data_IF_516755608578
#
_entry.id   IF_516755608578
#
_cell.length_a   1.000
_cell.length_b   1.000
_cell.length_c   1.000
_cell.angle_alpha   90.00
_cell.angle_beta   90.00
_cell.angle_gamma   90.00
#
_symmetry.space_group_name_H-M   'P 1'
#
loop_
_entity.id
_entity.type
_entity.pdbx_description
1 polymer ?
#
# COMPACT_ATOMS: atom_id res chain seq x y z
N UNK A 1 0.62 -8.70 34.94
CA UNK A 1 0.22 -10.18 33.81
C UNK A 1 -1.30 -10.57 33.21
N UNK A 2 -1.23 -9.83 32.39
CA UNK A 2 -2.49 -10.01 31.31
C UNK A 2 -2.58 -11.49 31.07
N UNK A 3 -3.26 -12.59 31.59
CA UNK A 3 -2.61 -13.24 30.81
C UNK A 3 -4.59 -13.78 30.35
N UNK A 4 -4.72 -13.28 29.24
CA UNK A 4 -6.03 -13.85 28.54
C UNK A 4 -6.00 -15.10 28.50
N UNK A 5 -6.99 -15.73 28.40
CA UNK A 5 -6.74 -16.98 28.36
C UNK A 5 -6.66 -17.35 26.91
N UNK A 6 -5.90 -18.67 26.38
CA UNK A 6 -6.17 -18.18 24.50
C UNK A 6 -7.82 -18.54 24.21
N UNK A 7 -8.12 -17.82 22.97
CA UNK A 7 -9.18 -17.33 23.22
C UNK A 7 -9.49 -18.97 21.68
N UNK A 8 -10.37 -20.24 21.80
CA UNK A 8 -10.16 -20.41 20.52
C UNK A 8 -10.40 -19.65 19.59
N UNK A 9 -9.85 -19.57 18.35
CA UNK A 9 -9.61 -18.55 17.27
C UNK A 9 -10.57 -19.69 16.19
N UNK A 10 -11.80 -19.28 15.48
CA UNK A 10 -12.33 -20.59 14.69
C UNK A 10 -11.70 -19.83 13.22
N UNK A 11 -11.54 -18.98 13.36
CA UNK A 11 -10.49 -18.23 11.77
C UNK A 11 -10.52 -16.60 11.42
N UNK A 12 -9.23 -16.81 10.77
CA UNK A 12 -8.68 -15.40 10.24
C UNK A 12 -9.11 -14.44 9.65
N UNK A 13 -9.17 -13.24 9.37
CA UNK A 13 -9.51 -12.57 8.20
C UNK A 13 -8.75 -11.65 8.43
N UNK A 14 -7.59 -11.63 6.54
CA UNK A 14 -6.55 -10.73 6.98
C UNK A 14 -7.33 -9.45 6.19
N UNK A 15 -7.57 -8.31 5.98
CA UNK A 15 -7.75 -6.90 4.88
C UNK A 15 -6.20 -6.54 4.22
N UNK A 16 -5.70 -7.41 3.22
CA UNK A 16 -4.34 -7.31 2.96
C UNK A 16 -3.51 -8.72 3.54
N UNK A 17 -2.28 -8.74 3.13
CA UNK A 17 -0.97 -9.32 3.67
C UNK A 17 0.19 -8.89 2.72
N UNK A 18 0.79 -8.25 3.87
CA UNK A 18 2.28 -8.09 4.06
C UNK A 18 2.96 -9.51 3.25
N UNK A 19 3.85 -9.13 2.68
CA UNK A 19 5.02 -9.99 2.02
C UNK A 19 6.02 -10.92 3.29
N UNK A 20 6.16 -11.88 3.10
CA UNK A 20 7.54 -11.96 4.09
C UNK A 20 8.29 -11.42 4.18
N UNK A 21 8.59 -11.28 5.62
CA UNK A 21 9.64 -10.54 6.35
C UNK A 21 10.77 -10.55 6.04
N UNK A 22 11.19 -11.66 5.75
CA UNK A 22 12.32 -11.89 5.28
C UNK A 22 12.81 -11.80 3.51
N UNK A 23 11.62 -11.07 2.84
CA UNK A 23 12.01 -10.54 1.58
C UNK A 23 12.76 -9.37 1.03
N UNK A 24 13.91 -9.95 0.46
CA UNK A 24 14.38 -8.40 -0.06
C UNK A 24 14.24 -7.90 -0.88
N UNK A 25 12.90 -8.39 -2.16
CA UNK A 25 12.44 -7.65 -3.14
C UNK A 25 11.08 -7.21 -2.66
N UNK A 26 10.51 -7.40 -2.06
CA UNK A 26 9.20 -6.82 -1.30
C UNK A 26 8.85 -5.85 0.19
N UNK A 27 10.41 -5.83 0.43
CA UNK A 27 11.09 -4.90 1.47
C UNK A 27 10.18 -3.75 1.42
N UNK A 28 10.06 -2.85 2.80
CA UNK A 28 9.20 -1.82 2.66
C UNK A 28 10.18 -0.59 2.38
N UNK A 29 11.29 -0.75 2.82
CA UNK A 29 12.78 0.29 2.25
C UNK A 29 12.07 0.20 0.59
N UNK A 30 12.30 -0.51 -0.49
CA UNK A 30 11.95 -0.81 -1.77
C UNK A 30 10.61 0.07 -2.00
N UNK A 31 9.69 -0.03 -0.91
CA UNK A 31 8.16 0.46 -1.65
C UNK A 31 8.04 1.53 -2.40
N UNK A 32 8.88 2.67 -3.12
CA UNK A 32 8.81 2.96 -3.87
C UNK A 32 8.89 2.33 -5.19
N UNK A 33 9.69 1.30 -5.30
CA UNK A 33 9.73 0.55 -6.55
C UNK A 33 8.05 -0.40 -6.86
N UNK A 34 7.12 -0.59 -5.43
CA UNK A 34 5.73 -0.93 -6.14
C UNK A 34 5.23 -0.02 -6.23
N UNK A 35 5.44 1.04 -5.51
CA UNK A 35 4.36 2.42 -6.21
C UNK A 35 4.74 2.92 -7.95
N UNK A 36 5.39 2.72 -8.11
CA UNK A 36 5.91 3.02 -9.30
C UNK A 36 5.31 2.07 -10.27
N UNK A 37 5.72 0.62 -9.89
CA UNK A 37 5.01 -0.01 -10.75
C UNK A 37 3.41 -0.63 -10.95
N UNK A 38 2.70 0.18 -9.77
CA UNK A 38 1.17 0.17 -9.72
C UNK A 38 0.85 1.64 -10.54
N UNK A 39 1.93 2.59 -10.44
CA UNK A 39 1.32 3.93 -11.04
C UNK A 39 1.73 4.18 -12.31
N UNK A 40 2.75 2.80 -13.09
CA UNK A 40 2.93 2.94 -14.53
C UNK A 40 2.17 1.87 -15.23
N UNK A 41 1.73 0.59 -14.30
CA UNK A 41 0.62 0.12 -14.82
C UNK A 41 -0.75 0.62 -15.41
N UNK A 42 -0.97 1.73 -15.06
CA UNK A 42 -2.40 2.76 -15.83
C UNK A 42 -1.74 3.79 -16.84
N UNK A 43 -0.49 3.42 -16.99
CA UNK A 43 0.13 4.46 -17.93
C UNK A 43 0.33 3.90 -19.27
N UNK A 44 -0.35 4.10 -20.90
CA UNK A 44 0.40 4.08 -21.50
C UNK A 44 2.09 4.56 -21.75
N UNK A 45 3.03 4.05 -22.62
CA UNK A 45 4.52 4.48 -23.05
C UNK A 45 4.07 6.01 -23.39
N UNK A 46 3.58 6.29 -24.24
CA UNK A 46 3.32 7.75 -24.24
C UNK A 46 2.80 8.74 -22.85
N UNK A 47 1.93 8.08 -22.11
CA UNK A 47 1.45 8.88 -20.84
C UNK A 47 2.80 9.06 -19.94
N UNK A 48 3.47 8.08 -19.71
CA UNK A 48 4.74 8.04 -18.97
C UNK A 48 5.82 9.44 -19.54
N UNK A 49 5.84 8.94 -20.71
CA UNK A 49 6.87 10.17 -21.36
C UNK A 49 6.23 11.28 -21.20
N UNK A 50 4.91 12.03 -21.36
CA UNK A 50 4.42 13.25 -20.82
C UNK A 50 4.98 13.63 -19.32
N UNK A 51 3.86 12.37 -18.73
CA UNK A 51 4.38 13.05 -17.32
C UNK A 51 6.12 12.80 -16.69
N UNK A 52 7.12 12.50 -17.35
CA UNK A 52 8.21 12.33 -16.96
C UNK A 52 8.26 13.94 -17.62
N UNK A 53 7.99 14.40 -18.85
CA UNK A 53 7.66 15.97 -19.42
C UNK A 53 7.51 16.55 -18.37
N UNK A 54 6.31 16.38 -17.64
CA UNK A 54 5.52 17.54 -16.70
C UNK A 54 6.61 17.77 -15.34
N UNK A 55 6.91 16.39 -15.13
CA UNK A 55 7.90 16.48 -13.97
C UNK A 55 9.33 16.94 -14.11
N UNK A 56 9.60 17.50 -15.36
CA UNK A 56 11.01 17.84 -15.56
C UNK A 56 10.38 19.46 -15.75
N UNK A 57 9.25 19.95 -16.35
CA UNK A 57 8.99 21.42 -16.41
C UNK A 57 9.58 22.56 -15.09
N UNK A 58 9.94 23.46 -15.66
CA UNK A 58 10.48 24.85 -15.17
C UNK A 58 9.74 25.85 -16.03
N UNK A 59 9.16 26.68 -15.27
CA UNK A 59 8.19 26.40 -14.34
C UNK A 59 7.78 25.09 -13.98
N UNK A 60 7.53 24.54 -13.00
CA UNK A 60 6.57 23.75 -12.83
C UNK A 60 4.94 24.30 -12.71
N UNK A 61 3.96 23.48 -13.91
CA UNK A 61 2.78 23.54 -13.44
C UNK A 61 1.84 23.39 -12.01
N UNK A 62 2.35 22.61 -11.49
CA UNK A 62 1.71 22.03 -9.84
C UNK A 62 2.70 22.81 -8.60
N UNK A 63 3.91 23.39 -9.11
CA UNK A 63 4.68 23.48 -7.84
C UNK A 63 3.79 24.32 -6.70
N UNK A 64 2.50 25.14 -7.41
CA UNK A 64 2.05 25.65 -6.24
C UNK A 64 0.91 25.04 -5.44
N UNK A 65 0.68 24.13 -5.72
CA UNK A 65 -0.52 23.20 -5.87
C UNK A 65 -0.51 22.41 -5.16
N UNK A 66 0.65 21.37 -5.04
CA UNK A 66 0.74 20.23 -4.48
C UNK A 66 1.74 20.16 -3.31
N UNK A 67 0.48 19.72 -2.27
CA UNK A 67 1.16 19.69 -0.78
C UNK A 67 2.74 19.06 -0.65
N UNK A 68 3.30 19.85 -0.11
CA UNK A 68 4.57 19.20 0.55
C UNK A 68 5.98 19.64 -1.07
N UNK A 69 5.29 20.26 -2.12
CA UNK A 69 6.18 19.84 -2.87
C UNK A 69 6.80 18.50 -4.17
N UNK A 70 6.40 17.86 -3.62
CA UNK A 70 6.65 16.57 -4.44
C UNK A 70 5.72 16.17 -5.36
N UNK A 71 5.27 16.37 -6.35
CA UNK A 71 4.50 15.76 -7.44
C UNK A 71 4.64 14.20 -7.36
N UNK A 72 5.84 13.48 -7.51
CA UNK A 72 5.54 12.22 -7.93
C UNK A 72 5.05 11.22 -6.51
N UNK A 73 5.27 11.64 -5.26
CA UNK A 73 4.50 11.57 -3.66
C UNK A 73 2.96 11.52 -3.64
N UNK A 74 2.81 12.83 -4.24
CA UNK A 74 1.26 13.19 -4.17
C UNK A 74 0.19 12.12 -5.32
N UNK A 75 0.75 11.65 -6.36
CA UNK A 75 0.31 11.18 -7.89
C UNK A 75 0.42 9.56 -6.95
N UNK A 76 1.47 9.47 -6.18
CA UNK A 76 1.61 7.97 -5.69
C UNK A 76 0.45 7.78 -4.90
N UNK A 77 0.23 8.64 -3.94
CA UNK A 77 -0.68 8.60 -3.21
C UNK A 77 -2.24 8.72 -3.59
N UNK A 78 -2.50 8.82 -4.43
CA UNK A 78 -3.79 8.80 -5.41
C UNK A 78 -4.15 7.28 -5.71
N UNK A 79 -3.10 5.77 -6.10
CA UNK A 79 -3.06 4.69 -6.36
C UNK A 79 -3.89 3.74 -5.47
N UNK A 80 -4.02 4.41 -3.73
CA UNK A 80 -4.91 4.17 -3.18
C UNK A 80 -6.47 4.05 -3.05
N UNK A 81 -6.73 5.08 -3.89
CA UNK A 81 -8.13 5.27 -3.92
C UNK A 81 -8.52 5.00 -5.44
N UNK A 82 -9.51 4.22 -5.88
CA UNK A 82 -9.75 3.45 -7.31
C UNK A 82 -9.92 4.40 -8.10
N UNK A 83 -11.23 5.66 -7.54
CA UNK A 83 -11.61 6.76 -7.96
C UNK A 83 -10.15 7.88 -8.67
N UNK A 84 -10.12 7.88 -7.47
CA UNK A 84 -8.63 9.14 -7.96
C UNK A 84 -7.45 8.48 -8.44
N UNK A 85 -7.12 7.12 -8.35
CA UNK A 85 -6.33 6.64 -9.36
C UNK A 85 -6.72 6.27 -10.63
N UNK A 86 -8.15 6.10 -10.87
CA UNK A 86 -8.60 6.30 -12.47
C UNK A 86 -8.52 7.86 -12.87
N UNK A 87 -8.29 8.76 -12.63
CA UNK A 87 -7.74 10.17 -12.84
C UNK A 87 -6.68 10.70 -13.34
N UNK A 88 -5.51 9.50 -12.74
CA UNK A 88 -4.36 9.80 -13.60
C UNK A 88 -3.69 10.34 -14.28
N UNK A 89 -4.24 9.47 -15.70
CA UNK A 89 -4.15 9.66 -16.68
C UNK A 89 -4.49 11.22 -17.47
N UNK A 90 -5.67 11.53 -16.77
CA UNK A 90 -6.30 12.81 -17.33
C UNK A 90 -5.31 14.46 -16.14
N UNK A 91 -5.05 13.80 -15.47
CA UNK A 91 -4.05 14.79 -14.17
C UNK A 91 -2.67 15.03 -15.17
N UNK A 92 -2.18 13.84 -15.71
CA UNK A 92 -0.89 14.33 -16.28
C UNK A 92 -1.03 14.75 -17.60
N UNK A 93 -2.10 14.71 -18.41
CA UNK A 93 -2.52 15.32 -19.73
C UNK A 93 -3.28 17.03 -19.45
N UNK A 94 -3.67 17.04 -18.16
CA UNK A 94 -3.99 18.35 -18.31
C UNK A 94 -3.00 19.26 -17.86
N UNK A 95 -1.95 18.71 -16.81
CA UNK A 95 -0.53 19.42 -16.19
C UNK A 95 0.56 19.97 -17.81
N UNK A 96 0.26 18.58 -18.98
CA UNK A 96 0.90 18.98 -19.83
C UNK A 96 0.53 20.09 -20.61
N UNK A 97 -0.42 20.89 -20.64
CA UNK A 97 -1.25 21.47 -20.95
C UNK A 97 -1.23 22.90 -20.45
N UNK A 98 -0.74 22.63 -19.14
CA UNK A 98 -0.16 24.21 -18.15
C UNK A 98 -1.85 24.27 -17.29
N UNK A 99 -2.61 23.24 -17.37
CA UNK A 99 -4.08 22.96 -16.21
C UNK A 99 -3.68 22.22 -15.47
N UNK A 100 -3.88 22.81 -13.79
CA UNK A 100 -3.52 22.16 -13.08
C UNK A 100 -4.71 22.03 -12.35
N UNK A 101 -5.80 21.97 -12.79
CA UNK A 101 -7.55 22.17 -12.29
C UNK A 101 -7.61 21.17 -11.75
N UNK A 102 -7.52 19.54 -12.67
CA UNK A 102 -7.83 18.43 -12.32
C UNK A 102 -6.89 18.06 -11.05
N UNK A 103 -5.91 18.41 -10.87
CA UNK A 103 -4.98 18.00 -9.57
C UNK A 103 -5.28 18.73 -8.58
N UNK A 104 -6.10 20.07 -8.29
CA UNK A 104 -6.31 20.81 -7.40
C UNK A 104 -7.50 19.62 -7.08
N UNK A 105 -8.28 19.49 -7.81
CA UNK A 105 -9.99 18.66 -7.31
C UNK A 105 -9.35 17.17 -7.18
N UNK A 106 -8.50 16.52 -7.26
CA UNK A 106 -7.78 15.44 -6.71
C UNK A 106 -7.04 15.59 -5.39
N UNK A 107 -6.18 16.97 -5.25
CA UNK A 107 -6.02 16.99 -3.75
C UNK A 107 -7.35 16.96 -2.51
N UNK A 108 -8.13 17.94 -3.04
CA UNK A 108 -9.67 18.12 -2.41
C UNK A 108 -10.25 16.79 -1.96
N UNK A 109 -10.24 15.99 -3.03
CA UNK A 109 -11.07 14.83 -2.87
C UNK A 109 -10.32 13.77 -2.23
N UNK A 110 -9.38 13.61 -2.31
CA UNK A 110 -8.13 12.73 -1.54
C UNK A 110 -8.06 13.40 0.24
N UNK A 111 -8.55 14.79 0.05
CA UNK A 111 -8.50 15.08 1.86
C UNK A 111 -9.63 14.73 2.19
N UNK A 112 -11.24 14.60 1.27
CA UNK A 112 -11.99 14.29 1.82
C UNK A 112 -12.14 12.87 1.98
N UNK A 113 -12.01 12.12 1.33
CA UNK A 113 -11.76 10.31 0.97
C UNK A 113 -10.77 10.14 2.34
N UNK A 114 -10.03 10.99 3.34
CA UNK A 114 -8.93 10.22 4.17
C UNK A 114 -9.51 11.19 5.36
N UNK A 115 -10.42 12.00 5.12
CA UNK A 115 -11.78 12.06 6.58
C UNK A 115 -12.50 11.42 6.58
N UNK A 116 -12.86 10.86 5.96
CA UNK A 116 -14.09 9.92 5.97
C UNK A 116 -13.34 8.28 6.59
N UNK A 117 -12.47 8.58 6.44
CA UNK A 117 -11.60 6.93 7.15
C UNK A 117 -10.87 7.44 8.56
N UNK A 118 -10.89 8.70 8.56
CA UNK A 118 -10.12 8.97 9.66
C UNK A 118 -11.28 9.79 10.85
N UNK A 119 -12.32 10.24 10.01
CA UNK A 119 -13.20 10.85 10.93
C UNK A 119 -13.75 10.39 12.28
N UNK A 120 -13.45 9.22 12.86
CA UNK A 120 -13.87 8.16 13.86
C UNK A 120 -12.54 8.99 15.33
N UNK A 121 -12.99 8.56 16.09
CA UNK A 121 -12.03 8.99 17.62
C UNK A 121 -11.42 8.13 17.56
N UNK A 122 -11.44 6.55 17.28
CA UNK A 122 -10.72 5.63 17.46
C UNK A 122 -9.59 5.88 16.20
N UNK A 123 -9.29 6.93 15.68
CA UNK A 123 -8.87 6.75 14.73
C UNK A 123 -7.63 7.57 14.73
N UNK A 124 -6.84 7.51 16.24
CA UNK A 124 -5.76 8.08 16.59
C UNK A 124 -4.67 7.81 15.12
N UNK A 125 -3.51 9.07 15.24
CA UNK A 125 -2.55 8.26 14.15
C UNK A 125 -1.58 7.07 14.95
N UNK A 126 -1.81 6.50 14.21
CA UNK A 126 -0.70 5.08 14.64
C UNK A 126 0.82 5.51 14.19
N UNK A 127 0.90 6.89 13.20
CA UNK A 127 1.85 7.29 12.54
C UNK A 127 3.56 6.45 12.90
N UNK A 128 3.65 6.96 14.61
CA UNK A 128 5.03 6.82 15.34
C UNK A 128 4.98 5.41 15.35
N UNK A 129 3.63 4.58 16.18
CA UNK A 129 4.25 3.31 16.10
C UNK A 129 4.55 2.39 14.85
N UNK A 130 3.58 2.55 13.72
CA UNK A 130 4.19 2.29 12.53
C UNK A 130 5.39 2.57 12.28
N UNK A 131 6.21 4.00 11.90
CA UNK A 131 7.30 4.11 11.87
C UNK A 131 8.19 3.13 12.80
N UNK A 132 8.39 2.85 14.00
CA UNK A 132 9.17 2.40 14.64
C UNK A 132 9.11 0.86 14.43
N UNK A 133 7.77 0.08 13.97
CA UNK A 133 7.33 -1.37 14.19
C UNK A 133 8.28 -1.65 12.47
N UNK A 134 8.21 -0.55 11.40
CA UNK A 134 8.47 -0.46 10.19
C UNK A 134 10.19 -0.12 10.21
N UNK A 135 10.48 0.08 10.81
CA UNK A 135 12.02 0.20 10.26
C UNK A 135 12.73 -1.02 11.99
N UNK A 136 12.09 -1.36 12.73
CA UNK A 136 12.80 -2.66 13.41
C UNK A 136 12.48 -4.00 12.84
N UNK A 137 11.22 -4.36 12.39
CA UNK A 137 10.64 -5.32 11.68
C UNK A 137 10.91 -5.53 9.91
N UNK A 138 10.25 -4.59 9.43
CA UNK A 138 10.14 -4.40 8.28
C UNK A 138 10.76 -3.56 7.41
N UNK A 139 12.40 -3.58 8.00
CA UNK A 139 13.44 -3.12 7.06
C UNK A 139 14.81 -3.73 6.78
N UNK A 140 15.07 -4.84 6.21
CA UNK A 140 15.97 -5.43 5.50
C UNK A 140 17.48 -4.46 5.76
N UNK A 141 16.99 -3.55 5.30
CA UNK A 141 18.35 -2.56 5.47
C UNK A 141 18.26 -0.99 6.32
N UNK A 142 18.25 -1.90 7.47
CA UNK A 142 18.72 -0.81 8.29
C UNK A 142 19.63 0.12 8.29
N UNK A 143 20.56 0.04 7.58
CA UNK A 143 21.65 1.09 7.28
C UNK A 143 21.20 1.98 6.07
N UNK A 144 20.38 1.74 5.48
CA UNK A 144 19.49 2.86 4.27
C UNK A 144 19.62 4.16 4.56
N UNK A 145 20.25 5.12 3.50
CA UNK A 145 20.70 6.19 3.75
C UNK A 145 19.56 6.91 2.98
N UNK A 146 19.74 8.23 2.86
CA UNK A 146 18.48 9.28 2.10
C UNK A 146 19.06 9.24 0.87
N UNK A 147 20.39 9.45 0.48
CA UNK A 147 21.27 9.21 -0.82
C UNK A 147 20.59 8.08 -1.68
N UNK A 148 20.67 6.87 -0.93
CA UNK A 148 20.68 5.11 -1.47
C UNK A 148 19.14 5.85 -2.06
N UNK A 149 18.29 5.84 -0.93
CA UNK A 149 16.95 6.18 -1.07
C UNK A 149 16.31 7.48 -2.38
N UNK A 150 17.30 8.62 -2.32
CA UNK A 150 16.76 9.61 -3.41
C UNK A 150 17.43 8.79 -5.17
N UNK A 151 18.37 7.57 -5.04
CA UNK A 151 19.27 7.56 -6.18
C UNK A 151 18.15 6.18 -6.34
N UNK A 152 17.79 5.28 -5.90
CA UNK A 152 16.38 4.58 -6.30
C UNK A 152 15.48 4.96 -6.97
N UNK A 153 14.83 6.25 -6.41
CA UNK A 153 13.84 6.52 -6.93
C UNK A 153 14.28 7.65 -7.72
N UNK A 154 15.29 7.80 -8.68
CA UNK A 154 15.59 9.17 -9.37
C UNK A 154 15.07 8.45 -10.65
N UNK A 155 14.34 7.55 -11.59
CA UNK A 155 13.95 6.88 -12.56
C UNK A 155 12.28 6.52 -12.10
N UNK A 156 12.21 6.70 -10.96
CA UNK A 156 10.16 6.54 -10.83
C UNK A 156 9.50 7.90 -11.13
N UNK A 157 8.14 7.44 -11.41
CA UNK A 157 7.22 8.64 -11.81
C UNK A 157 6.49 8.37 -10.20
N UNK A 158 6.14 7.72 -9.49
CA UNK A 158 5.49 7.40 -8.20
C UNK A 158 6.31 6.98 -7.28
N UNK A 159 6.29 7.84 -6.16
CA UNK A 159 6.81 7.16 -5.16
C UNK A 159 6.58 7.20 -3.67
N UNK A 160 6.71 6.47 -2.55
CA UNK A 160 6.55 6.49 -1.53
C UNK A 160 7.45 7.44 -0.23
N UNK A 161 6.51 7.77 0.54
CA UNK A 161 7.32 8.44 1.55
C UNK A 161 8.29 7.64 2.38
N UNK A 162 7.82 6.28 2.31
CA UNK A 162 8.19 5.24 3.56
C UNK A 162 9.60 4.75 3.70
N UNK A 163 10.42 4.98 2.58
CA UNK A 163 11.55 4.49 2.07
C UNK A 163 12.76 5.81 2.49
N UNK A 164 11.97 7.01 2.76
CA UNK A 164 12.64 8.29 3.48
C UNK A 164 12.20 8.07 4.87
N UNK A 165 11.42 8.03 5.17
CA UNK A 165 11.54 7.64 6.86
C UNK A 165 12.24 6.90 7.52
N UNK A 166 12.40 5.56 6.77
CA UNK A 166 13.50 4.67 7.22
C UNK A 166 14.99 4.99 7.32
N UNK A 167 14.93 5.38 6.26
CA UNK A 167 16.46 5.76 6.30
C UNK A 167 16.49 7.23 6.80
N UNK A 168 15.29 7.37 7.90
CA UNK A 168 15.68 8.31 8.81
C UNK A 168 16.01 8.11 10.46
N UNK A 169 16.97 8.14 10.87
CA UNK A 169 17.29 7.93 12.73
C UNK A 169 16.93 8.83 13.16
N UNK A 170 15.26 8.91 13.06
CA UNK A 170 14.44 9.63 14.30
C UNK A 170 13.73 9.41 15.18
N UNK A 171 13.75 7.76 15.28
CA UNK A 171 13.30 7.27 16.25
C UNK A 171 14.17 6.06 16.52
N UNK A 172 14.18 5.71 18.19
CA UNK A 172 15.34 4.26 18.19
C UNK A 172 14.56 2.82 17.94
N UNK A 173 15.16 2.55 17.04
CA UNK A 173 14.28 0.89 17.16
C UNK A 173 15.21 0.26 18.03
N UNK A 174 14.09 -1.43 17.76
CA UNK A 174 14.40 -2.72 18.29
C UNK A 174 14.88 -4.06 18.24
N UNK A 175 15.76 -4.29 18.90
CA UNK A 175 16.18 -5.73 18.56
C UNK A 175 15.10 -6.80 17.83
N UNK A 176 15.09 -7.45 16.81
CA UNK A 176 14.55 -8.69 16.65
C UNK A 176 14.85 -9.53 17.63
N UNK A 177 13.62 -10.36 18.03
CA UNK A 177 13.71 -11.69 18.70
C UNK A 177 13.56 -12.51 17.84
N UNK A 178 13.53 -14.05 18.50
CA UNK A 178 13.30 -15.34 18.03
C UNK A 178 11.89 -15.59 16.85
N UNK A 179 11.41 -14.62 17.16
CA UNK A 179 9.85 -14.53 16.37
C UNK A 179 9.76 -13.90 15.02
N UNK A 180 10.58 -13.05 14.70
CA UNK A 180 11.21 -12.69 13.64
C UNK A 180 11.18 -12.90 12.03
N UNK A 181 10.16 -13.41 11.53
CA UNK A 181 10.77 -14.32 10.20
C UNK A 181 10.03 -15.17 10.28
N UNK A 182 9.43 -15.98 11.45
CA UNK A 182 8.84 -17.15 11.66
C UNK A 182 7.40 -17.91 10.51
N UNK A 183 7.09 -18.43 10.83
CA UNK A 183 5.79 -18.87 10.28
C UNK A 183 5.38 -19.67 11.70
N UNK A 184 3.95 -19.22 11.70
CA UNK A 184 3.07 -19.89 13.29
C UNK A 184 2.95 -21.31 12.89
N UNK A 185 3.12 -22.14 13.90
CA UNK A 185 3.19 -23.35 14.21
C UNK A 185 1.48 -24.14 13.75
N UNK A 186 0.55 -23.31 13.72
CA UNK A 186 -0.55 -23.44 13.18
C UNK A 186 -1.43 -22.72 12.92
N UNK A 187 -2.10 -22.47 12.11
CA UNK A 187 -3.06 -21.19 12.04
C UNK A 187 -4.40 -21.99 11.64
N UNK A 188 -5.70 -21.06 12.18
CA UNK A 188 -6.92 -21.45 12.11
C UNK A 188 -7.31 -21.36 10.17
N UNK A 189 -8.42 -21.58 10.02
CA UNK A 189 -9.10 -21.26 8.36
C UNK A 189 -8.98 -19.54 8.15
N UNK A 190 -8.03 -19.44 7.56
CA UNK A 190 -7.79 -17.96 7.31
C UNK A 190 -8.47 -17.48 5.66
N UNK A 191 -9.06 -16.87 5.93
CA UNK A 191 -9.00 -15.53 4.32
C UNK A 191 -8.04 -14.54 4.17
N UNK A 192 -7.21 -14.31 3.02
CA UNK A 192 -6.64 -13.38 2.82
C UNK A 192 -7.12 -12.61 1.71
N UNK A 193 -8.36 -11.75 1.41
CA UNK A 193 -8.76 -10.41 1.11
C UNK A 193 -7.71 -9.62 0.55
N UNK A 194 -7.22 -9.58 -0.46
CA UNK A 194 -6.19 -8.86 -1.73
C UNK A 194 -6.36 -8.15 -2.39
N UNK A 195 -6.15 -7.12 -2.77
CA UNK A 195 -6.04 -6.20 -4.20
C UNK A 195 -5.24 -6.63 -5.14
N UNK A 196 -4.89 -6.45 -6.07
CA UNK A 196 -4.36 -6.70 -7.68
C UNK A 196 -3.96 -5.69 -7.73
N UNK A 197 -4.13 -4.28 -7.11
CA UNK A 197 -3.51 -3.08 -7.59
C UNK A 197 -3.43 -1.79 -6.32
N UNK A 198 -2.82 -2.89 -5.11
CA UNK A 198 -2.38 -2.40 -4.21
C UNK A 198 -1.27 -1.48 -4.01
N UNK A 199 -0.97 -0.34 -3.98
CA UNK A 199 0.04 0.46 -3.60
C UNK A 199 0.90 0.27 -2.84
N UNK A 200 0.14 -0.50 -1.17
CA UNK A 200 1.27 -0.58 0.09
C UNK A 200 1.47 -2.26 0.03
N UNK A 201 1.00 -3.02 -0.38
CA UNK A 201 1.01 -4.34 -0.13
C UNK A 201 1.25 -5.55 -1.49
N UNK A 202 2.19 -5.68 -1.94
CA UNK A 202 2.82 -6.48 -3.44
C UNK A 202 1.49 -7.57 -3.17
N UNK A 203 0.65 -7.61 -4.59
CA UNK A 203 -0.12 -8.67 -4.96
C UNK A 203 0.52 -9.82 -4.72
N UNK A 204 1.56 -9.97 -5.47
CA UNK A 204 2.68 -11.32 -5.73
C UNK A 204 3.52 -11.40 -4.05
N UNK A 205 3.76 -10.48 -3.56
CA UNK A 205 4.68 -10.42 -2.45
C UNK A 205 3.38 -11.20 -1.21
N UNK A 206 2.29 -11.21 -1.48
CA UNK A 206 1.32 -11.35 -0.79
C UNK A 206 1.16 -12.88 -0.87
N UNK A 207 0.53 -13.25 -2.33
CA UNK A 207 0.74 -14.54 -2.59
C UNK A 207 2.03 -15.25 -2.10
N UNK A 208 3.29 -14.81 -2.24
CA UNK A 208 4.41 -15.90 -1.56
C UNK A 208 4.04 -15.56 -0.34
N UNK A 209 3.60 -15.23 0.46
CA UNK A 209 3.28 -15.18 1.80
C UNK A 209 2.35 -16.37 2.22
N UNK A 210 0.93 -16.47 1.45
CA UNK A 210 -0.06 -16.67 1.29
C UNK A 210 0.76 -18.57 1.65
N UNK A 211 1.89 -19.07 0.33
CA UNK A 211 2.76 -20.07 0.30
C UNK A 211 2.92 -20.77 1.67
N UNK A 212 3.89 -20.06 1.68
CA UNK A 212 4.37 -20.21 3.30
C UNK A 212 3.20 -20.75 4.61
N UNK A 213 1.89 -19.44 4.55
CA UNK A 213 1.02 -19.44 5.77
C UNK A 213 0.68 -20.93 5.56
N UNK A 214 0.22 -22.02 4.30
CA UNK A 214 -0.30 -22.72 4.02
C UNK A 214 0.44 -23.67 4.42
N UNK A 215 1.69 -24.00 4.95
CA UNK A 215 2.01 -24.98 5.91
C UNK A 215 1.80 -25.11 7.43
N UNK A 216 1.40 -24.45 7.81
CA UNK A 216 0.71 -24.14 8.66
C UNK A 216 -1.00 -24.34 9.06
N UNK A 217 -1.86 -23.93 8.19
CA UNK A 217 -2.88 -24.10 8.17
C UNK A 217 -3.95 -23.66 6.51
N UNK A 218 -5.03 -24.11 6.81
CA UNK A 218 -5.94 -23.77 5.78
C UNK A 218 -6.33 -22.33 5.36
N UNK A 219 -5.33 -21.65 4.12
CA UNK A 219 -5.54 -19.96 3.92
C UNK A 219 -5.85 -20.48 2.56
N UNK A 220 -7.02 -19.49 2.33
CA UNK A 220 -7.93 -19.23 1.07
C UNK A 220 -7.58 -17.94 0.87
N UNK A 221 -7.76 -17.75 -0.41
CA UNK A 221 -7.49 -16.01 -0.64
C UNK A 221 -8.54 -15.59 -2.00
N UNK A 222 -9.03 -14.39 -1.43
CA UNK A 222 -10.40 -14.00 -2.16
C UNK A 222 -9.43 -12.63 -3.05
N UNK A 223 -9.06 -12.70 -4.23
CA UNK A 223 -8.17 -11.72 -5.46
C UNK A 223 -9.39 -10.38 -5.46
N UNK A 224 -9.15 -9.29 -5.33
CA UNK A 224 -10.33 -8.18 -5.66
C UNK A 224 -9.48 -7.89 -6.94
N UNK A 225 -9.56 -8.07 -7.83
CA UNK A 225 -9.26 -7.02 -9.07
C UNK A 225 -9.77 -5.58 -9.18
N UNK A 226 -8.08 -4.74 -9.29
CA UNK A 226 -8.37 -3.53 -9.05
C UNK A 226 -8.78 -3.02 -7.57
N UNK A 227 -8.37 -4.15 -6.78
CA UNK A 227 -8.68 -3.12 -5.88
C UNK A 227 -6.97 -2.70 -5.07
N UNK A 228 -7.43 -1.64 -4.30
CA UNK A 228 -6.53 -0.49 -3.63
C UNK A 228 -5.98 -0.99 -2.36
N UNK A 229 -5.02 -0.57 -1.29
CA UNK A 229 -5.22 -1.12 -0.28
C UNK A 229 -6.08 -0.81 0.66
N UNK A 230 -6.59 -1.56 1.68
CA UNK A 230 -7.90 -1.52 2.44
C UNK A 230 -9.40 -1.53 2.13
N UNK A 231 -9.30 -2.57 1.40
CA UNK A 231 -10.49 -4.01 0.34
C UNK A 231 -12.08 -2.99 1.30
N UNK A 232 -12.38 -3.21 2.20
CA UNK A 232 -13.24 -3.16 2.93
C UNK A 232 -13.39 -1.13 2.66
N UNK A 233 -12.67 -0.38 2.33
CA UNK A 233 -13.23 0.95 1.74
C UNK A 233 -13.26 0.82 0.57
N UNK A 234 -11.99 0.06 -0.37
CA UNK A 234 -11.80 0.29 -1.64
C UNK A 234 -12.71 -0.23 -2.54
N UNK A 235 -13.18 -2.01 -2.14
CA UNK A 235 -14.08 -2.60 -2.77
C UNK A 235 -15.02 -3.64 -1.94
N UNK A 236 -15.77 -2.39 -1.14
CA UNK A 236 -16.64 -3.03 0.18
C UNK A 236 -17.68 -4.00 -0.22
N UNK A 237 -18.23 -3.97 -1.37
CA UNK A 237 -18.97 -5.31 -1.81
C UNK A 237 -18.20 -6.74 -2.34
N UNK A 238 -16.90 -6.45 -2.95
CA UNK A 238 -16.02 -7.58 -2.67
C UNK A 238 -15.56 -7.89 -1.59
N UNK A 239 -15.03 -7.61 -0.70
CA UNK A 239 -14.45 -7.65 0.73
C UNK A 239 -15.49 -8.38 1.30
N UNK A 240 -16.81 -8.00 1.47
CA UNK A 240 -18.32 -7.88 1.92
C UNK A 240 -18.11 -9.12 1.76
N UNK A 241 -18.58 -9.46 0.96
CA UNK A 241 -18.93 -11.09 0.06
C UNK A 241 -18.35 -12.06 0.58
N UNK A 242 -16.64 -11.66 0.10
CA UNK A 242 -15.76 -12.85 0.43
C UNK A 242 -15.84 -13.01 2.05
N UNK A 243 -16.09 -12.26 2.87
CA UNK A 243 -16.11 -12.15 4.10
C UNK A 243 -17.23 -12.86 4.98
N UNK A 244 -18.06 -12.57 4.21
CA UNK A 244 -19.42 -13.15 4.51
C UNK A 244 -19.47 -14.63 4.23
N UNK A 245 -19.29 -15.17 3.03
CA UNK A 245 -18.84 -16.97 2.79
C UNK A 245 -18.20 -17.33 3.79
N UNK A 246 -16.80 -17.03 3.63
CA UNK A 246 -15.85 -17.69 4.66
C UNK A 246 -16.46 -17.89 6.12
N UNK A 247 -17.45 -16.36 7.02
CA UNK A 247 -18.00 -17.05 8.44
C UNK A 247 -19.28 -17.90 8.40
N UNK A 248 -19.97 -18.30 7.15
CA UNK A 248 -20.83 -18.83 7.23
C UNK A 248 -20.29 -20.40 6.26
N UNK A 249 -19.07 -20.75 6.93
CA UNK A 249 -18.62 -21.86 6.18
C UNK A 249 -18.33 -22.65 5.10
N UNK A 250 -18.44 -20.89 3.88
CA UNK A 250 -18.51 -21.25 2.36
C UNK A 250 -16.97 -20.80 1.76
N UNK A 251 -17.19 -21.51 0.65
CA UNK A 251 -16.05 -21.24 -0.51
C UNK A 251 -16.17 -19.80 -0.83
N UNK A 252 -15.30 -18.79 -0.73
CA UNK A 252 -15.56 -17.31 -0.59
C UNK A 252 -15.12 -17.30 -1.87
N UNK A 253 -15.72 -16.73 -3.16
CA UNK A 253 -15.22 -16.35 -4.48
C UNK A 253 -14.00 -15.95 -4.30
N UNK A 254 -12.96 -17.17 -5.39
CA UNK A 254 -11.01 -16.52 -5.86
C UNK A 254 -11.06 -15.01 -6.11
N UNK A 255 -11.68 -14.83 -7.09
CA UNK A 255 -11.99 -13.37 -7.85
C UNK A 255 -13.07 -12.41 -8.04
N UNK A 256 -13.08 -11.44 -7.31
CA UNK A 256 -14.02 -10.33 -7.34
C UNK A 256 -13.41 -9.00 -8.58
N UNK A 257 -14.03 -8.29 -9.29
CA UNK A 257 -13.87 -7.60 -9.74
C UNK A 257 -14.42 -5.78 -8.88
N UNK A 258 -13.07 -5.21 -8.46
CA UNK A 258 -13.56 -3.78 -7.95
C UNK A 258 -14.26 -3.11 -9.48
N UNK A 259 -15.42 -2.02 -8.75
CA UNK A 259 -15.92 -1.00 -9.88
C UNK A 259 -14.81 -0.36 -10.95
#
# INVERSE_FOLDING_TARGET
MMHVAPVELDGLILDGLVPPESSIRWDLSRRSELVDQVGRSLLSPMEAATYESVLAADPSPWADVVPGGDLKQFMGSLLNFPDLRARIPDIITALSNNDASPLRRAIEDRQAAFAAITGFAQSASSAPLVILISASENNARPDITQEVVRTEASSALFTSPLPAFLASDVLPTYERDSAFGQIPAALPRTLVAQGTMDPNTAYEGALEHVALLREAGPVSVATVEGGAHLLLFAAPDCFVGAVRAFMHGETAPSTCAAP
#
